data_IF_411612681628
#
_entry.id   IF_411612681628
#
_cell.length_a   1.000
_cell.length_b   1.000
_cell.length_c   1.000
_cell.angle_alpha   90.00
_cell.angle_beta   90.00
_cell.angle_gamma   90.00
#
_symmetry.space_group_name_H-M   'P 1'
#
loop_
_entity.id
_entity.type
_entity.pdbx_description
1 polymer ?
#
# COMPACT_ATOMS: atom_id res chain seq x y z
N UNK A 1 -10.91 30.16 -24.13
CA UNK A 1 -11.04 29.36 -23.41
C UNK A 1 -11.50 28.15 -23.17
N UNK A 2 -11.04 26.78 -23.63
CA UNK A 2 -12.16 25.70 -23.07
C UNK A 2 -12.72 25.50 -21.99
N UNK A 3 -13.65 25.48 -21.27
CA UNK A 3 -13.82 25.33 -19.48
C UNK A 3 -13.07 23.72 -19.33
N UNK A 4 -12.35 23.44 -20.10
CA UNK A 4 -11.32 21.78 -19.95
C UNK A 4 -9.98 22.32 -19.00
N UNK A 5 -9.53 23.52 -19.54
CA UNK A 5 -8.36 24.01 -18.94
C UNK A 5 -8.70 25.33 -17.97
N UNK A 6 -9.54 25.22 -17.13
CA UNK A 6 -10.27 26.10 -16.12
C UNK A 6 -9.22 25.21 -14.87
N UNK A 7 -8.62 26.13 -14.14
CA UNK A 7 -7.83 26.27 -13.09
C UNK A 7 -8.58 25.25 -12.00
N UNK A 8 -9.65 25.49 -11.73
CA UNK A 8 -10.72 24.67 -10.64
C UNK A 8 -11.01 23.63 -11.30
N UNK A 9 -11.58 23.63 -12.44
CA UNK A 9 -11.51 21.98 -12.94
C UNK A 9 -10.30 21.07 -13.49
N UNK A 10 -9.54 21.54 -13.58
CA UNK A 10 -7.96 21.10 -13.46
C UNK A 10 -8.09 20.04 -12.09
N UNK A 11 -7.92 21.29 -10.98
CA UNK A 11 -7.87 21.32 -9.45
C UNK A 11 -8.67 19.90 -9.04
N UNK A 12 -10.04 20.07 -9.34
CA UNK A 12 -10.87 18.94 -8.96
C UNK A 12 -11.17 18.05 -10.03
N UNK A 13 -10.51 17.93 -10.77
CA UNK A 13 -10.06 16.51 -11.98
C UNK A 13 -8.86 15.85 -11.50
N UNK A 14 -7.91 16.69 -10.66
CA UNK A 14 -6.61 15.79 -10.22
C UNK A 14 -6.91 15.55 -8.74
N UNK A 15 -7.44 16.53 -7.83
CA UNK A 15 -8.06 15.96 -6.85
C UNK A 15 -8.90 15.16 -6.11
N UNK A 16 -9.96 15.31 -7.15
CA UNK A 16 -11.54 14.84 -6.74
C UNK A 16 -11.67 13.67 -7.40
N UNK A 17 -11.57 13.86 -8.98
CA UNK A 17 -12.70 12.97 -9.82
C UNK A 17 -11.64 11.53 -10.14
N UNK A 18 -9.89 12.09 -10.28
CA UNK A 18 -9.08 10.94 -10.55
C UNK A 18 -9.08 9.78 -9.57
N UNK A 19 -8.88 10.49 -7.96
CA UNK A 19 -8.79 9.65 -7.01
C UNK A 19 -10.10 8.93 -6.29
N UNK A 20 -11.16 9.95 -6.90
CA UNK A 20 -12.40 8.51 -6.47
C UNK A 20 -12.75 7.53 -7.83
N UNK A 21 -12.21 8.05 -9.08
CA UNK A 21 -11.95 6.75 -10.02
C UNK A 21 -11.11 5.97 -9.35
N UNK A 22 -10.30 5.93 -9.95
CA UNK A 22 -8.76 4.76 -9.06
C UNK A 22 -9.72 4.02 -7.97
N UNK A 23 -9.91 5.08 -6.70
CA UNK A 23 -10.48 3.67 -5.37
C UNK A 23 -11.87 3.16 -5.99
N UNK A 24 -12.77 3.83 -7.24
CA UNK A 24 -13.87 2.86 -7.10
C UNK A 24 -12.92 1.58 -8.40
N UNK A 25 -12.40 1.84 -9.03
CA UNK A 25 -11.54 0.67 -9.65
C UNK A 25 -11.50 -0.17 -9.11
N UNK A 26 -10.39 0.17 -8.00
CA UNK A 26 -9.25 -0.83 -6.90
C UNK A 26 -10.65 -1.24 -6.41
N UNK A 27 -11.60 -0.57 -5.47
CA UNK A 27 -12.85 -1.84 -5.22
C UNK A 27 -13.28 -2.80 -5.90
N UNK A 28 -13.59 -2.29 -7.21
CA UNK A 28 -14.42 -3.04 -8.32
C UNK A 28 -13.15 -4.72 -8.42
N UNK A 29 -12.07 -4.57 -9.09
CA UNK A 29 -11.43 -5.53 -8.77
C UNK A 29 -11.03 -6.15 -7.71
N UNK A 30 -11.06 -5.30 -6.05
CA UNK A 30 -11.05 -6.46 -4.90
C UNK A 30 -12.27 -7.36 -5.49
N UNK A 31 -13.72 -6.87 -5.57
CA UNK A 31 -14.95 -7.52 -5.58
C UNK A 31 -14.97 -8.72 -6.48
N UNK A 32 -14.23 -8.22 -7.83
CA UNK A 32 -14.00 -9.34 -9.10
C UNK A 32 -12.90 -10.80 -8.29
N UNK A 33 -12.26 -9.94 -8.18
CA UNK A 33 -11.36 -11.19 -7.48
C UNK A 33 -11.98 -11.98 -6.27
N UNK A 34 -12.80 -11.48 -5.62
CA UNK A 34 -13.54 -12.05 -4.51
C UNK A 34 -14.29 -13.00 -5.01
N UNK A 35 -15.03 -12.73 -6.05
CA UNK A 35 -16.52 -13.70 -7.05
C UNK A 35 -15.31 -14.48 -7.77
N UNK A 36 -14.23 -14.43 -8.53
CA UNK A 36 -13.39 -15.20 -9.11
C UNK A 36 -12.97 -16.47 -8.45
N UNK A 37 -12.39 -15.95 -7.05
CA UNK A 37 -11.73 -17.05 -6.24
C UNK A 37 -12.72 -17.78 -5.34
N UNK A 38 -13.91 -17.35 -5.54
CA UNK A 38 -14.72 -18.07 -4.97
C UNK A 38 -14.77 -19.42 -5.14
N UNK A 39 -15.05 -20.25 -4.26
CA UNK A 39 -14.36 -21.69 -4.23
C UNK A 39 -16.04 -22.24 -4.57
N UNK A 40 -15.70 -23.59 -5.49
CA UNK A 40 -17.25 -24.22 -5.96
C UNK A 40 -17.70 -24.62 -4.71
N UNK A 41 -19.22 -24.65 -3.82
CA UNK A 41 -20.03 -25.12 -3.36
C UNK A 41 -19.75 -26.42 -3.15
N UNK A 42 -19.51 -27.17 -4.11
CA UNK A 42 -19.29 -28.63 -3.58
C UNK A 42 -17.76 -29.22 -3.54
N UNK A 43 -17.16 -28.70 -3.67
CA UNK A 43 -15.51 -28.59 -2.93
C UNK A 43 -15.29 -28.30 -1.71
N UNK A 44 -16.43 -26.93 -1.74
CA UNK A 44 -16.49 -27.27 -0.07
C UNK A 44 -17.23 -27.72 0.55
N UNK A 45 -18.62 -28.38 0.03
CA UNK A 45 -19.13 -29.54 1.15
C UNK A 45 -18.47 -31.06 0.96
N UNK A 46 -17.10 -31.41 0.30
CA UNK A 46 -16.55 -32.26 0.23
C UNK A 46 -15.06 -32.75 1.02
N UNK A 47 -14.98 -31.25 1.17
CA UNK A 47 -13.48 -30.87 2.12
C UNK A 47 -13.75 -30.37 3.37
N UNK A 48 -14.38 -30.79 4.71
CA UNK A 48 -14.81 -30.54 6.04
C UNK A 48 -13.41 -29.75 6.27
N UNK A 49 -12.52 -30.05 6.15
CA UNK A 49 -11.43 -29.55 6.48
C UNK A 49 -10.83 -28.12 6.57
N UNK A 50 -11.38 -27.90 4.74
CA UNK A 50 -10.88 -26.62 4.55
C UNK A 50 -10.97 -25.17 5.30
N UNK A 51 -11.86 -25.08 5.49
CA UNK A 51 -12.16 -24.32 6.54
C UNK A 51 -11.39 -24.11 8.23
N UNK A 52 -10.63 -25.54 8.28
CA UNK A 52 -10.20 -25.53 9.82
C UNK A 52 -8.83 -25.56 9.50
N UNK A 53 -8.21 -24.66 10.77
CA UNK A 53 -6.65 -23.83 10.51
C UNK A 53 -6.18 -25.15 10.23
N UNK A 54 -4.96 -24.74 9.07
CA UNK A 54 -3.81 -26.27 9.18
C UNK A 54 -3.15 -26.34 10.77
N UNK A 55 -3.53 -27.82 11.34
CA UNK A 55 -2.10 -27.85 12.50
C UNK A 55 -1.63 -28.96 12.05
N UNK A 56 -0.57 -28.68 12.73
CA UNK A 56 0.72 -29.88 12.73
C UNK A 56 0.01 -31.60 13.41
N UNK A 57 -1.07 -32.11 12.84
CA UNK A 57 -2.35 -33.35 13.03
C UNK A 57 -2.88 -33.11 14.32
N UNK A 58 -2.55 -31.88 15.51
CA UNK A 58 -3.61 -32.22 16.29
C UNK A 58 -4.54 -30.97 16.37
N UNK A 59 -5.04 -31.38 17.31
CA UNK A 59 -6.70 -30.27 17.13
C UNK A 59 -6.40 -28.92 17.91
N UNK A 60 -6.86 -28.01 17.45
CA UNK A 60 -6.19 -26.66 17.77
C UNK A 60 -6.67 -26.33 19.24
N UNK A 61 -5.74 -26.41 20.31
CA UNK A 61 -5.42 -25.84 21.46
C UNK A 61 -4.97 -24.28 21.99
N UNK A 62 -5.89 -23.86 22.41
CA UNK A 62 -4.96 -22.44 23.16
C UNK A 62 -5.42 -21.44 22.45
N UNK A 63 -4.89 -20.05 22.04
CA UNK A 63 -5.30 -18.72 21.84
C UNK A 63 -4.43 -18.91 20.50
N UNK A 64 -4.99 -18.82 19.16
CA UNK A 64 -4.14 -19.05 18.19
C UNK A 64 -3.58 -17.52 17.60
N UNK A 65 -3.82 -16.67 18.45
CA UNK A 65 -3.37 -15.01 17.72
C UNK A 65 -2.28 -15.06 19.14
N UNK A 66 -1.04 -14.85 19.05
CA UNK A 66 0.29 -14.21 19.67
C UNK A 66 -0.03 -12.91 19.45
N UNK A 67 0.63 -11.76 20.03
CA UNK A 67 0.62 -10.81 20.20
C UNK A 67 1.49 -10.57 18.90
N UNK A 68 1.26 -10.40 17.39
CA UNK A 68 2.20 -10.25 16.56
C UNK A 68 2.74 -8.74 16.98
N UNK A 69 4.23 -8.70 17.47
CA UNK A 69 4.66 -7.86 16.67
C UNK A 69 5.57 -7.20 15.85
N UNK A 70 4.69 -5.98 15.16
CA UNK A 70 5.41 -6.16 13.33
C UNK A 70 6.99 -5.71 13.75
N UNK A 71 7.73 -6.86 13.95
CA UNK A 71 9.31 -6.59 13.13
C UNK A 71 9.65 -5.60 12.12
N UNK A 72 8.67 -5.82 11.42
CA UNK A 72 8.55 -5.61 10.09
C UNK A 72 7.86 -4.12 9.96
N UNK A 73 7.68 -3.54 11.18
CA UNK A 73 6.93 -2.06 11.04
C UNK A 73 7.90 -1.12 10.48
N UNK A 74 9.02 -1.08 11.03
CA UNK A 74 9.66 -0.06 10.80
C UNK A 74 9.92 -0.38 9.14
N UNK A 75 10.25 -1.38 8.34
CA UNK A 75 10.86 -1.52 7.51
C UNK A 75 9.64 -1.41 6.04
N UNK A 76 8.20 -1.21 6.68
CA UNK A 76 6.88 -1.69 5.99
C UNK A 76 6.61 0.01 5.87
N UNK A 77 7.20 1.10 7.14
CA UNK A 77 6.63 2.81 6.98
C UNK A 77 8.30 3.15 6.23
N UNK A 78 9.20 2.13 5.92
CA UNK A 78 10.52 2.61 5.16
C UNK A 78 10.52 2.34 3.67
N UNK A 79 9.59 1.12 3.51
CA UNK A 79 8.85 1.12 2.23
C UNK A 79 7.91 2.37 1.31
N UNK A 80 6.82 2.19 2.25
CA UNK A 80 5.91 3.45 1.60
C UNK A 80 6.55 4.26 2.22
N UNK A 81 7.34 5.01 2.79
CA UNK A 81 7.62 6.05 2.36
C UNK A 81 8.51 6.48 0.88
N UNK A 82 9.45 5.37 0.49
CA UNK A 82 10.64 5.31 -0.36
C UNK A 82 9.42 5.09 -1.44
N UNK A 83 8.39 4.33 -1.68
CA UNK A 83 7.51 4.03 -3.01
C UNK A 83 7.26 5.29 -4.12
N UNK A 84 6.55 6.90 -3.17
CA UNK A 84 6.56 7.79 -4.25
C UNK A 84 7.60 8.37 -4.69
N UNK A 85 8.99 8.30 -4.22
CA UNK A 85 10.19 9.01 -4.65
C UNK A 85 10.57 7.82 -5.71
N UNK A 86 10.65 6.51 -5.68
CA UNK A 86 10.26 5.45 -6.98
C UNK A 86 9.64 5.96 -8.34
N UNK A 87 8.28 5.60 -7.58
CA UNK A 87 7.49 6.45 -9.23
C UNK A 87 7.93 7.82 -9.75
N UNK A 88 8.25 8.81 -8.62
CA UNK A 88 8.37 10.32 -9.16
C UNK A 88 9.81 9.95 -10.10
N UNK A 89 10.90 9.36 -10.22
CA UNK A 89 12.12 9.05 -11.01
C UNK A 89 11.81 8.61 -12.40
N UNK A 90 10.48 7.31 -12.30
CA UNK A 90 9.84 7.39 -13.66
C UNK A 90 8.87 8.37 -14.54
N UNK A 91 8.49 9.46 -13.66
CA UNK A 91 8.30 10.32 -14.09
C UNK A 91 9.01 11.40 -14.62
N UNK A 92 10.29 11.56 -14.27
CA UNK A 92 11.07 12.23 -14.42
C UNK A 92 11.95 11.91 -16.07
N UNK A 93 11.70 10.42 -15.85
CA UNK A 93 12.59 9.95 -17.41
C UNK A 93 11.81 9.88 -18.56
N UNK A 94 10.03 10.54 -18.43
CA UNK A 94 9.59 10.55 -19.79
C UNK A 94 9.00 11.96 -19.94
N UNK A 95 9.81 13.01 -18.35
CA UNK A 95 8.82 14.26 -18.64
C UNK A 95 9.60 15.16 -19.74
N UNK A 96 9.13 16.42 -20.35
CA UNK A 96 9.20 17.12 -20.93
C UNK A 96 10.79 17.79 -20.87
N UNK A 97 11.83 18.05 -21.07
CA UNK A 97 13.29 18.97 -21.31
C UNK A 97 12.79 20.11 -20.37
N UNK A 98 11.27 20.75 -20.77
CA UNK A 98 11.62 22.30 -19.87
C UNK A 98 10.62 22.16 -18.96
N UNK A 99 10.75 21.01 -18.17
CA UNK A 99 10.05 20.71 -16.94
C UNK A 99 10.47 19.47 -16.21
N UNK A 100 12.15 19.19 -16.47
CA UNK A 100 12.58 18.25 -15.98
C UNK A 100 13.46 19.34 -14.53
N UNK A 101 13.59 20.40 -14.80
CA UNK A 101 13.98 21.45 -13.31
C UNK A 101 13.23 21.04 -12.05
N UNK A 102 11.40 21.54 -12.72
CA UNK A 102 10.80 21.16 -11.83
C UNK A 102 10.18 19.60 -11.29
N UNK A 103 10.88 18.65 -11.58
CA UNK A 103 10.39 17.81 -11.48
C UNK A 103 11.56 16.85 -10.62
N UNK A 104 12.59 17.59 -11.01
CA UNK A 104 14.27 16.94 -10.20
C UNK A 104 13.63 17.86 -8.91
N UNK A 105 13.38 19.29 -8.62
CA UNK A 105 12.86 20.00 -7.78
C UNK A 105 11.87 19.33 -6.62
N UNK A 106 10.71 18.93 -7.54
CA UNK A 106 9.73 18.28 -6.96
C UNK A 106 10.43 17.02 -6.12
N UNK A 107 11.28 16.13 -6.38
CA UNK A 107 11.54 14.87 -6.02
C UNK A 107 12.49 15.12 -4.69
N UNK A 108 13.79 15.97 -4.76
CA UNK A 108 14.19 16.55 -4.16
C UNK A 108 13.58 17.36 -2.35
N UNK A 109 12.22 17.98 -2.65
CA UNK A 109 11.36 18.36 -2.02
C UNK A 109 10.87 17.04 -1.31
N UNK A 110 10.12 16.41 -1.64
CA UNK A 110 10.02 14.86 -1.68
C UNK A 110 10.97 13.67 -0.93
N UNK A 111 11.93 13.64 -1.23
CA UNK A 111 12.50 13.00 -0.32
C UNK A 111 13.17 13.78 1.18
N UNK A 112 13.65 14.97 0.88
CA UNK A 112 13.41 15.78 2.37
C UNK A 112 11.94 15.62 3.16
N UNK A 113 10.92 15.70 2.97
CA UNK A 113 9.60 15.58 3.43
C UNK A 113 9.45 14.43 4.16
N UNK A 114 9.83 13.30 3.12
CA UNK A 114 9.65 11.83 3.94
C UNK A 114 11.32 11.09 4.81
N UNK A 115 12.32 12.22 4.84
CA UNK A 115 13.77 11.67 4.92
C UNK A 115 13.59 11.97 6.79
N UNK A 116 12.46 12.82 7.47
CA UNK A 116 12.42 12.16 8.77
C UNK A 116 11.41 10.60 9.18
N UNK A 117 10.66 10.73 8.76
CA UNK A 117 9.67 9.38 8.31
C UNK A 117 10.47 7.84 8.01
N UNK A 118 11.55 8.41 7.30
CA UNK A 118 12.77 7.35 6.96
C UNK A 118 13.92 7.16 8.16
N UNK A 119 14.11 8.29 8.97
CA UNK A 119 14.73 8.36 9.89
C UNK A 119 13.66 7.64 11.25
N UNK A 120 12.86 7.98 11.51
CA UNK A 120 12.02 7.42 12.42
C UNK A 120 12.15 5.95 12.25
N UNK A 121 11.37 5.47 11.16
CA UNK A 121 11.39 4.01 10.70
C UNK A 121 12.60 3.30 10.99
N UNK A 122 14.11 3.97 10.44
CA UNK A 122 15.16 2.76 10.45
C UNK A 122 15.48 2.96 12.15
N UNK A 123 14.79 3.85 13.06
CA UNK A 123 15.36 3.94 14.84
C UNK A 123 14.42 3.17 15.02
N UNK A 124 12.74 2.81 14.80
CA UNK A 124 12.29 1.70 14.92
C UNK A 124 12.51 0.44 14.89
N UNK A 125 12.56 0.44 13.85
CA UNK A 125 13.06 -1.16 13.19
C UNK A 125 14.49 -1.59 14.34
N UNK A 126 15.21 -1.08 14.46
CA UNK A 126 16.45 -1.71 15.46
C UNK A 126 15.83 -1.65 16.97
N UNK A 127 14.53 -1.48 17.37
CA UNK A 127 13.79 -1.68 18.66
C UNK A 127 13.40 -3.01 18.91
N UNK A 128 13.87 -3.95 19.52
CA UNK A 128 14.08 -5.43 19.49
C UNK A 128 12.67 -5.65 20.58
N UNK A 129 13.51 -4.53 21.39
CA UNK A 129 12.30 -4.50 22.71
C UNK A 129 10.96 -4.40 22.31
N UNK A 130 10.53 -3.62 21.34
CA UNK A 130 8.87 -3.12 20.52
C UNK A 130 8.86 -4.87 19.99
N UNK A 131 9.33 -5.43 19.60
CA UNK A 131 9.23 -6.93 18.69
C UNK A 131 8.89 -7.64 19.65
N UNK A 132 8.51 -7.98 21.21
CA UNK A 132 7.76 -8.42 21.75
C UNK A 132 6.76 -7.82 22.69
N UNK A 133 5.84 -8.31 22.54
CA UNK A 133 4.44 -7.75 23.07
C UNK A 133 4.42 -8.19 24.00
N UNK A 134 4.43 -8.37 25.72
CA UNK A 134 4.50 -9.17 26.95
C UNK A 134 2.48 -9.12 27.48
#
# INVERSE_FOLDING_TARGET
MSIAYNPLVIAANSMIIVPAIVLLLLVAVIYLLKWLLRASPEIEKTEPYKKIPFESANPPKGVGKGKVSFQYFGYLVMFLAMEPAVVLLTFISIVPRTLIFHAILLYLILILVFAPLLAYAAYESKRIKNWILD
#
